data_IF_339208064381
#
_entry.id   IF_339208064381
#
_cell.length_a   1.000
_cell.length_b   1.000
_cell.length_c   1.000
_cell.angle_alpha   90.00
_cell.angle_beta   90.00
_cell.angle_gamma   90.00
#
_symmetry.space_group_name_H-M   'P 1'
#
loop_
_entity.id
_entity.type
_entity.pdbx_description
1 polymer ?
#
# COMPACT_ATOMS: atom_id res chain seq x y z
N UNK A 1 -8.09 -9.06 -5.83
CA UNK A 1 -9.33 -8.84 -4.45
C UNK A 1 -9.05 -7.78 -3.70
N UNK A 2 -7.58 -7.66 -3.05
CA UNK A 2 -7.65 -6.36 -2.07
C UNK A 2 -8.09 -5.26 -3.00
N UNK A 3 -7.35 -5.01 -4.11
CA UNK A 3 -7.22 -3.68 -4.75
C UNK A 3 -8.98 -3.34 -5.38
N UNK A 4 -9.34 -4.34 -5.76
CA UNK A 4 -10.77 -4.11 -5.98
C UNK A 4 -11.58 -3.27 -4.82
N UNK A 5 -11.68 -3.92 -3.16
CA UNK A 5 -11.88 -3.99 -2.46
C UNK A 5 -11.84 -2.39 -2.20
N UNK A 6 -10.50 -1.73 -2.27
CA UNK A 6 -10.08 -0.88 -1.79
C UNK A 6 -10.25 0.22 -3.24
N UNK A 7 -10.50 -0.19 -3.92
CA UNK A 7 -11.04 1.05 -5.49
C UNK A 7 -12.50 1.26 -5.20
N UNK A 8 -13.14 0.28 -4.55
CA UNK A 8 -14.78 0.30 -4.52
C UNK A 8 -14.90 1.35 -3.29
N UNK A 9 -14.37 1.01 -1.97
CA UNK A 9 -14.79 1.65 -0.83
C UNK A 9 -13.90 2.64 -0.39
N UNK A 10 -12.84 3.20 -1.21
CA UNK A 10 -12.12 4.40 -1.13
C UNK A 10 -13.03 5.73 -1.67
N UNK A 11 -13.17 5.61 -2.43
CA UNK A 11 -14.29 7.05 -2.63
C UNK A 11 -15.38 7.18 -1.60
N UNK A 12 -15.70 6.29 -0.56
CA UNK A 12 -16.83 6.46 0.38
C UNK A 12 -16.67 6.71 1.34
N UNK A 13 -14.99 6.97 1.64
CA UNK A 13 -14.13 7.63 2.65
C UNK A 13 -14.18 9.01 3.11
N UNK A 14 -14.20 10.32 2.40
CA UNK A 14 -14.70 11.29 2.63
C UNK A 14 -15.93 12.04 3.67
N UNK A 15 -15.99 12.48 4.31
CA UNK A 15 -16.74 13.39 5.27
C UNK A 15 -17.38 12.18 6.14
N UNK A 16 -16.57 11.18 6.06
CA UNK A 16 -16.65 10.37 7.29
C UNK A 16 -15.53 9.86 8.25
N UNK A 17 -15.39 9.53 9.61
CA UNK A 17 -13.98 9.46 10.39
C UNK A 17 -13.78 7.78 9.69
N UNK A 18 -12.59 8.00 9.90
CA UNK A 18 -11.73 6.60 9.42
C UNK A 18 -11.92 5.13 10.15
N UNK A 19 -12.21 5.39 11.33
CA UNK A 19 -13.20 4.52 11.57
C UNK A 19 -14.67 3.58 10.94
N UNK A 20 -15.33 4.80 10.70
CA UNK A 20 -16.41 4.24 9.39
C UNK A 20 -15.69 3.65 8.37
N UNK A 21 -15.10 4.66 7.53
CA UNK A 21 -13.90 3.54 6.46
C UNK A 21 -13.30 2.42 7.32
N UNK A 22 -12.97 2.33 8.04
CA UNK A 22 -12.36 1.37 8.59
C UNK A 22 -13.08 -0.06 8.52
N UNK A 23 -14.32 0.13 9.74
CA UNK A 23 -15.63 -1.05 9.99
C UNK A 23 -15.75 -1.37 8.60
N UNK A 24 -15.97 -0.32 7.37
CA UNK A 24 -16.73 -0.73 6.25
C UNK A 24 -15.61 -2.23 5.53
N UNK A 25 -14.28 -1.22 5.33
CA UNK A 25 -13.20 -2.22 4.78
C UNK A 25 -12.59 -3.33 5.31
N UNK A 26 -12.91 -3.78 6.37
CA UNK A 26 -13.22 -4.51 7.64
C UNK A 26 -14.13 -5.95 7.03
N UNK A 27 -15.45 -5.27 6.95
CA UNK A 27 -16.38 -5.55 6.84
C UNK A 27 -16.26 -6.60 5.19
N UNK A 28 -15.62 -5.77 4.37
CA UNK A 28 -15.62 -6.37 3.26
C UNK A 28 -14.63 -7.04 2.62
N UNK A 29 -13.37 -6.97 3.72
CA UNK A 29 -12.42 -8.57 3.94
C UNK A 29 -12.81 -9.16 3.99
N UNK A 30 -13.61 -9.25 5.53
CA UNK A 30 -14.15 -10.34 5.67
C UNK A 30 -15.08 -11.31 5.12
N UNK A 31 -16.02 -10.40 4.71
CA UNK A 31 -16.90 -11.27 3.40
C UNK A 31 -16.08 -12.07 2.23
N UNK A 32 -15.08 -11.24 2.08
CA UNK A 32 -13.64 -12.01 1.07
C UNK A 32 -12.90 -12.65 1.16
N UNK A 33 -12.81 -13.32 2.53
CA UNK A 33 -12.44 -14.34 3.34
C UNK A 33 -10.95 -14.55 3.95
N UNK A 34 -10.72 -13.20 3.46
CA UNK A 34 -9.62 -12.45 4.61
C UNK A 34 -9.65 -13.24 6.21
N UNK A 35 -8.92 -13.87 6.77
CA UNK A 35 -8.50 -14.39 7.49
C UNK A 35 -7.75 -13.30 8.52
N UNK A 36 -6.44 -11.97 8.34
CA UNK A 36 -6.18 -11.36 8.71
C UNK A 36 -5.73 -10.18 8.27
N UNK A 37 -6.08 -8.83 9.14
CA UNK A 37 -6.69 -7.45 8.68
C UNK A 37 -5.71 -6.37 9.51
N UNK A 38 -4.10 -6.17 8.71
CA UNK A 38 -4.00 -4.47 9.56
C UNK A 38 -4.41 -3.50 8.26
N UNK A 39 -5.26 -2.46 8.67
CA UNK A 39 -5.71 -1.16 8.31
C UNK A 39 -4.78 0.01 8.81
N UNK A 40 -3.99 0.84 8.13
CA UNK A 40 -3.36 2.06 8.56
C UNK A 40 -3.74 3.15 7.60
N UNK A 41 -4.25 4.67 8.26
CA UNK A 41 -4.69 5.74 7.67
C UNK A 41 -3.94 6.41 7.65
N UNK A 42 -3.50 7.65 6.65
CA UNK A 42 -2.81 8.90 6.56
C UNK A 42 -4.10 9.73 5.86
N UNK A 43 -4.39 10.98 7.10
CA UNK A 43 -4.87 12.20 6.24
C UNK A 43 -3.67 13.09 5.45
N UNK A 44 -3.16 12.45 4.94
CA UNK A 44 -1.70 13.54 4.16
C UNK A 44 -1.04 14.16 4.62
N UNK A 45 -1.01 14.40 5.73
CA UNK A 45 -0.06 14.99 6.67
C UNK A 45 0.67 13.97 7.74
N UNK A 46 0.22 13.03 7.95
CA UNK A 46 0.97 12.30 8.89
C UNK A 46 1.23 10.25 8.02
N UNK A 47 2.14 9.97 8.90
CA UNK A 47 2.63 8.66 8.02
C UNK A 47 1.72 7.62 8.51
N UNK A 48 1.00 6.58 7.81
CA UNK A 48 -0.05 5.95 7.99
C UNK A 48 -0.01 5.11 9.74
N UNK A 49 -1.19 5.31 10.22
CA UNK A 49 -1.16 5.19 11.25
C UNK A 49 -2.62 3.76 11.47
N UNK A 50 -2.53 3.75 12.65
CA UNK A 50 -4.29 2.84 12.88
C UNK A 50 -5.60 3.94 13.06
N UNK A 51 -6.29 3.81 12.58
CA UNK A 51 -7.87 4.63 12.55
C UNK A 51 -7.84 5.47 14.02
N UNK A 52 -7.79 7.04 14.08
CA UNK A 52 -7.69 7.61 14.92
C UNK A 52 -9.55 8.15 15.89
N UNK A 53 -10.63 7.85 14.36
CA UNK A 53 -11.98 8.99 14.44
C UNK A 53 -11.49 10.08 14.30
N UNK A 54 -10.58 10.45 12.82
CA UNK A 54 -10.29 11.89 12.28
C UNK A 54 -11.49 11.39 11.28
N UNK A 55 -12.12 12.65 10.73
CA UNK A 55 -12.45 13.07 9.47
C UNK A 55 -11.88 12.95 8.60
N UNK A 56 -11.97 11.95 7.27
CA UNK A 56 -11.19 11.54 6.08
C UNK A 56 -11.85 12.81 5.11
N UNK A 57 -10.93 13.55 4.53
CA UNK A 57 -10.70 15.04 3.71
C UNK A 57 -11.17 13.84 2.33
N UNK A 58 -11.44 15.13 1.05
CA UNK A 58 -11.01 14.42 -0.47
C UNK A 58 -9.67 13.81 -0.83
N UNK A 59 -8.72 13.82 0.31
CA UNK A 59 -7.30 13.32 0.24
C UNK A 59 -7.09 12.75 1.25
N UNK A 60 -6.74 11.04 1.27
CA UNK A 60 -6.03 10.36 2.11
C UNK A 60 -5.46 8.97 1.67
N UNK A 61 -4.35 8.68 2.33
CA UNK A 61 -4.03 7.48 1.72
C UNK A 61 -4.36 6.04 2.81
N UNK A 62 -4.83 4.77 2.11
CA UNK A 62 -4.75 3.64 3.14
C UNK A 62 -3.73 2.37 2.72
N UNK A 63 -3.08 1.98 3.78
CA UNK A 63 -2.35 1.11 3.89
C UNK A 63 -3.24 -0.55 4.39
N UNK A 64 -3.03 -1.23 3.50
CA UNK A 64 -3.51 -2.69 3.69
C UNK A 64 -2.69 -3.47 4.18
N UNK A 65 -3.15 -4.67 5.06
CA UNK A 65 -2.05 -5.98 4.82
C UNK A 65 -3.33 -6.65 5.45
N UNK A 66 -3.12 -7.43 4.75
CA UNK A 66 -4.20 -8.98 4.51
C UNK A 66 -3.53 -10.49 4.42
N UNK A 67 -3.91 -11.29 5.09
CA UNK A 67 -3.94 -12.62 5.00
C UNK A 67 -4.92 -13.47 4.15
N UNK A 68 -4.81 -14.07 3.29
CA UNK A 68 -5.43 -15.17 2.57
C UNK A 68 -4.81 -16.60 2.66
N UNK A 69 -5.32 -17.76 3.22
CA UNK A 69 -5.04 -19.12 3.47
C UNK A 69 -3.11 -18.65 3.62
N UNK A 70 -2.83 -18.40 4.59
CA UNK A 70 -1.53 -18.07 5.20
C UNK A 70 -0.42 -17.19 4.19
N UNK A 71 -1.00 -16.59 2.97
CA UNK A 71 -0.47 -16.09 2.38
C UNK A 71 -0.45 -14.45 2.53
N UNK A 72 0.11 -13.41 2.45
CA UNK A 72 -0.17 -11.77 2.87
C UNK A 72 -0.21 -11.35 1.74
N UNK A 73 -1.08 -10.36 2.01
CA UNK A 73 -0.07 -9.44 0.64
C UNK A 73 -0.79 -7.59 1.66
N UNK A 74 0.43 -6.72 0.60
CA UNK A 74 0.41 -5.48 1.20
C UNK A 74 0.22 -4.50 0.51
N UNK A 75 -0.51 -3.61 0.12
CA UNK A 75 -0.80 -2.47 -0.88
C UNK A 75 -0.96 -0.94 0.06
N UNK A 76 -0.75 0.09 -0.58
CA UNK A 76 -0.89 1.15 -0.41
C UNK A 76 -2.04 1.91 -1.46
N UNK A 77 -3.09 2.65 -1.34
CA UNK A 77 -3.77 2.98 -2.13
C UNK A 77 -4.40 4.21 -1.30
N UNK A 78 -4.58 5.44 -2.30
CA UNK A 78 -4.86 6.68 -1.80
C UNK A 78 -6.34 7.29 -3.05
N UNK A 79 -6.92 7.99 -2.10
CA UNK A 79 -8.53 8.76 -2.52
C UNK A 79 -7.78 9.99 -2.67
N UNK A 80 -7.88 10.80 -3.86
CA UNK A 80 -6.95 12.24 -3.84
C UNK A 80 -7.98 12.35 -5.70
N UNK A 81 -8.07 14.04 -6.15
CA UNK A 81 -8.08 14.05 -7.53
C UNK A 81 -7.53 12.92 -8.47
N UNK A 82 -7.95 12.66 -9.30
CA UNK A 82 -7.42 11.74 -10.29
C UNK A 82 -5.71 12.12 -10.82
N UNK A 83 -5.59 13.34 -11.35
CA UNK A 83 -4.02 13.70 -12.12
C UNK A 83 -2.91 12.86 -11.15
N UNK A 84 -3.13 13.64 -9.40
CA UNK A 84 -2.66 13.04 -8.35
C UNK A 84 -2.49 11.51 -8.03
N UNK A 85 -3.75 10.92 -7.79
CA UNK A 85 -3.65 9.37 -7.62
C UNK A 85 -2.39 8.94 -9.15
N UNK A 86 -2.81 9.29 -10.39
CA UNK A 86 -2.36 8.74 -11.64
C UNK A 86 -0.54 9.27 -11.68
N UNK A 87 -0.23 10.74 -10.75
CA UNK A 87 0.93 10.90 -10.46
C UNK A 87 1.28 9.89 -9.67
N UNK A 88 1.03 9.44 -8.33
CA UNK A 88 1.60 8.65 -7.28
C UNK A 88 1.66 6.90 -8.08
N UNK A 89 0.90 6.16 -8.99
CA UNK A 89 0.69 5.28 -9.86
C UNK A 89 2.24 5.13 -10.88
N UNK A 90 2.49 6.52 -11.06
CA UNK A 90 3.33 6.73 -11.97
C UNK A 90 4.74 6.57 -11.42
N UNK A 91 4.64 7.41 -10.33
CA UNK A 91 5.82 7.29 -9.50
C UNK A 91 6.23 5.93 -9.07
N UNK A 92 5.42 4.94 -8.39
CA UNK A 92 5.57 3.61 -8.29
C UNK A 92 5.88 3.00 -9.54
N UNK A 93 5.44 2.92 -10.49
CA UNK A 93 5.70 1.93 -11.92
C UNK A 93 6.96 2.40 -11.78
N UNK A 94 7.75 3.49 -11.82
CA UNK A 94 8.65 4.38 -12.56
C UNK A 94 10.15 3.56 -10.99
N UNK A 95 9.78 3.29 -10.00
CA UNK A 95 10.42 2.75 -8.76
C UNK A 95 10.69 1.07 -9.01
N UNK A 96 9.53 0.33 -9.44
CA UNK A 96 9.16 -0.93 -9.87
C UNK A 96 10.09 -0.91 -10.56
N UNK A 97 10.62 -0.73 -12.13
CA UNK A 97 10.81 -0.38 -13.22
C UNK A 97 12.22 -0.80 -12.77
N UNK A 98 13.12 -0.28 -11.77
CA UNK A 98 14.54 -0.03 -11.40
C UNK A 98 14.73 -1.20 -10.28
N UNK A 99 13.64 -1.69 -9.08
CA UNK A 99 13.88 -2.75 -8.42
C UNK A 99 14.14 -3.87 -9.23
N UNK A 100 15.44 -4.74 -8.63
CA UNK A 100 16.21 -5.85 -9.37
C UNK A 100 16.96 -5.53 -10.56
N UNK A 101 17.08 -4.24 -10.78
CA UNK A 101 17.67 -3.56 -12.13
C UNK A 101 18.96 -3.03 -12.14
N UNK A 102 18.56 -2.38 -11.36
CA UNK A 102 18.98 -0.56 -10.63
C UNK A 102 19.33 -0.38 -9.17
N UNK A 103 20.38 0.58 -8.82
CA UNK A 103 20.26 0.91 -7.19
C UNK A 103 19.21 1.70 -6.89
N UNK A 104 18.06 1.04 -5.97
CA UNK A 104 17.30 1.99 -5.49
C UNK A 104 17.87 2.48 -3.89
N UNK A 105 17.43 3.51 -3.55
CA UNK A 105 17.55 4.15 -2.25
C UNK A 105 16.16 4.08 -1.46
N UNK A 106 16.41 4.15 0.31
CA UNK A 106 15.31 3.91 1.03
C UNK A 106 14.81 5.16 1.30
N UNK A 107 14.95 6.04 0.54
CA UNK A 107 14.16 7.35 0.35
C UNK A 107 13.22 7.58 -0.92
N UNK A 108 13.52 6.11 -1.58
CA UNK A 108 12.68 6.47 -2.78
C UNK A 108 11.40 5.46 -2.30
N UNK A 109 11.78 4.49 -1.60
CA UNK A 109 10.73 3.16 -1.53
C UNK A 109 11.08 2.87 -0.27
N UNK A 110 9.79 2.29 0.59
CA UNK A 110 9.94 1.09 1.56
C UNK A 110 9.19 0.01 0.76
N UNK A 111 10.59 -0.84 1.67
CA UNK A 111 10.40 -2.44 1.02
C UNK A 111 9.97 -3.06 2.48
N UNK A 112 9.19 -3.86 2.03
CA UNK A 112 8.97 -4.97 2.81
C UNK A 112 8.91 -6.70 2.92
N UNK A 113 9.84 -7.56 3.28
CA UNK A 113 9.74 -9.18 3.28
C UNK A 113 7.97 -9.19 3.33
N UNK A 114 7.50 -10.17 2.42
CA UNK A 114 6.28 -10.53 2.96
C UNK A 114 6.05 -12.06 2.70
N UNK A 115 6.99 -12.71 2.08
CA UNK A 115 7.52 -14.22 2.19
C UNK A 115 7.71 -14.87 3.07
N UNK A 116 8.64 -13.69 3.89
CA UNK A 116 9.60 -14.65 5.25
C UNK A 116 8.99 -15.26 6.64
N UNK A 117 9.26 -15.63 7.72
CA UNK A 117 9.22 -16.07 8.34
C UNK A 117 8.72 -15.14 9.29
N UNK A 118 9.12 -13.75 9.34
CA UNK A 118 8.19 -12.52 9.87
C UNK A 118 7.99 -11.47 8.84
N UNK A 119 6.31 -11.60 8.50
CA UNK A 119 6.07 -10.81 7.07
C UNK A 119 6.05 -9.42 8.13
N UNK A 120 6.48 -8.21 6.89
CA UNK A 120 6.87 -6.59 7.55
C UNK A 120 7.68 -6.31 8.21
N UNK A 121 9.04 -7.28 7.98
CA UNK A 121 10.56 -6.79 8.26
C UNK A 121 10.87 -6.10 7.24
N UNK A 122 11.12 -5.03 7.51
CA UNK A 122 11.87 -3.96 6.71
C UNK A 122 13.16 -4.50 5.97
N UNK A 123 13.10 -4.38 4.69
CA UNK A 123 14.74 -4.75 3.62
C UNK A 123 14.69 -3.76 2.85
N UNK A 124 15.60 -3.68 2.20
CA UNK A 124 16.33 -2.93 1.24
C UNK A 124 16.80 -3.92 -0.12
N UNK A 125 16.60 -3.00 -0.83
CA UNK A 125 16.61 -3.19 -2.44
C UNK A 125 17.67 -4.25 -2.82
N UNK A 126 19.29 -4.07 -2.16
CA UNK A 126 20.30 -5.15 -2.04
C UNK A 126 19.78 -6.22 -1.37
N UNK A 127 19.20 -6.77 -0.58
CA UNK A 127 18.95 -7.39 -0.02
C UNK A 127 17.17 -8.66 -0.74
N UNK A 128 17.13 -8.11 -2.10
CA UNK A 128 15.98 -8.51 -2.51
C UNK A 128 16.31 -9.74 -3.55
N UNK A 129 16.26 -11.41 -3.00
CA UNK A 129 16.37 -12.13 -4.02
C UNK A 129 15.72 -12.85 -5.25
N UNK A 130 15.71 -13.55 -6.18
CA UNK A 130 14.74 -14.06 -6.93
C UNK A 130 13.70 -15.34 -6.30
N UNK A 131 12.71 -14.75 -6.63
CA UNK A 131 11.48 -15.63 -6.15
C UNK A 131 10.66 -14.58 -4.26
N UNK A 132 11.23 -13.72 -4.17
CA UNK A 132 10.99 -13.22 -2.67
C UNK A 132 9.89 -12.50 -2.85
N UNK A 133 9.08 -12.64 -2.53
CA UNK A 133 7.85 -11.53 -2.52
C UNK A 133 7.83 -11.02 -1.30
N UNK A 134 7.70 -9.52 -1.68
CA UNK A 134 7.98 -8.42 -1.07
C UNK A 134 6.60 -7.08 -1.51
N UNK A 135 6.63 -6.45 -0.36
CA UNK A 135 5.53 -4.62 -0.34
C UNK A 135 6.73 -3.72 -1.09
N UNK A 136 6.59 -2.81 -2.30
CA UNK A 136 7.10 -2.05 -2.35
C UNK A 136 5.97 -0.33 -2.24
N UNK A 137 6.36 0.27 -1.32
CA UNK A 137 5.14 1.66 -1.34
C UNK A 137 6.22 2.64 -1.57
N UNK A 138 5.92 3.75 -2.42
CA UNK A 138 6.29 4.99 -2.11
C UNK A 138 5.42 5.86 -1.64
N UNK A 139 6.01 7.16 -1.00
CA UNK A 139 5.68 8.43 -0.40
C UNK A 139 5.97 9.58 -1.46
N UNK A 140 4.77 9.88 -1.73
CA UNK A 140 4.95 10.87 -3.17
C UNK A 140 4.24 12.26 -2.84
N UNK A 141 4.72 13.18 -2.50
CA UNK A 141 4.80 14.87 -1.76
C UNK A 141 3.66 15.42 -3.37
N UNK A 142 2.62 15.50 -3.52
CA UNK A 142 2.07 16.09 -4.20
C UNK A 142 0.79 17.33 -3.48
N UNK A 143 1.16 18.66 -4.18
CA UNK A 143 0.05 19.62 -3.53
C UNK A 143 0.30 19.83 -1.84
N UNK A 144 1.63 19.78 -1.04
CA UNK A 144 1.97 19.63 -0.09
C UNK A 144 1.20 18.47 0.86
N UNK A 145 0.81 17.70 0.29
CA UNK A 145 0.11 16.12 0.99
C UNK A 145 0.89 15.17 0.54
N UNK A 146 0.84 14.47 1.29
CA UNK A 146 1.90 13.27 1.13
C UNK A 146 0.80 11.92 1.01
N UNK A 147 0.60 11.43 -0.56
CA UNK A 147 0.08 10.50 -0.80
C UNK A 147 1.15 9.27 -0.65
N UNK A 148 0.28 8.01 -0.24
CA UNK A 148 1.09 6.37 -0.01
C UNK A 148 0.31 5.72 -0.82
N UNK A 149 1.38 4.94 -2.25
CA UNK A 149 1.24 4.32 -3.42
C UNK A 149 1.71 3.01 -3.18
N UNK A 150 1.49 1.80 -3.66
CA UNK A 150 1.91 0.46 -3.15
C UNK A 150 1.61 -0.44 -3.44
N UNK A 151 2.49 -2.26 -4.04
CA UNK A 151 2.02 -3.08 -4.02
C UNK A 151 2.95 -4.57 -3.34
N UNK A 152 2.35 -5.11 -3.59
CA UNK A 152 2.96 -6.51 -3.45
C UNK A 152 3.44 -6.77 -4.47
N UNK A 153 4.54 -7.49 -4.69
CA UNK A 153 5.45 -7.64 -5.59
C UNK A 153 6.61 -8.88 -5.90
N UNK A 154 6.79 -9.48 -6.65
CA UNK A 154 7.49 -10.47 -6.66
C UNK A 154 8.92 -9.91 -7.48
N UNK A 155 10.18 -10.87 -7.00
CA UNK A 155 11.23 -10.57 -8.21
C UNK A 155 11.72 -11.50 -8.84
N UNK A 156 11.67 -11.40 -9.80
CA UNK A 156 11.62 -13.03 -11.10
C UNK A 156 12.89 -12.14 -11.81
N UNK A 157 13.49 -13.45 -12.64
CA UNK A 157 14.78 -13.43 -13.45
C UNK A 157 14.62 -11.34 -14.30
N UNK A 158 13.80 -11.15 -14.67
CA UNK A 158 13.87 -9.68 -15.14
C UNK A 158 13.53 -8.56 -14.09
N UNK A 159 13.26 -8.86 -13.19
CA UNK A 159 13.33 -7.31 -12.23
C UNK A 159 12.17 -7.54 -11.04
N UNK A 160 11.76 -6.72 -10.83
CA UNK A 160 10.40 -6.66 -9.82
C UNK A 160 8.89 -6.50 -11.18
N UNK A 161 8.21 -7.38 -10.46
CA UNK A 161 6.72 -7.42 -10.78
C UNK A 161 5.91 -7.49 -10.22
N UNK A 162 4.40 -7.10 -10.12
CA UNK A 162 3.33 -7.21 -9.42
C UNK A 162 2.71 -8.23 -9.45
N UNK A 163 1.92 -9.03 -8.37
CA UNK A 163 1.55 -9.81 -8.02
C UNK A 163 -0.51 -9.71 -8.01
#
# INVERSE_FOLDING_TARGET
MVRRILETELPRGPAKTDFTLAGRLERAFRRAGIEDLLLLFSDGNTTPAPARGTELTDVFSVVVAAEYRGYWVRLARTQAAAPSVKQARERFEEVLRKLGREKVSPAQVCLRNISGSYPYESTTAAALSEGLIFSADVEVPINGTRLFYGDTCRLGENGAELL
#
